data_IF_216151094498
#
_entry.id   IF_216151094498
#
_cell.length_a   1.000
_cell.length_b   1.000
_cell.length_c   1.000
_cell.angle_alpha   90.00
_cell.angle_beta   90.00
_cell.angle_gamma   90.00
#
_symmetry.space_group_name_H-M   'P 1'
#
loop_
_entity.id
_entity.type
_entity.pdbx_description
1 polymer ?
#
# COMPACT_ATOMS: atom_id res chain seq x y z
N UNK A 1 -3.28 16.72 -5.52
CA UNK A 1 -3.14 16.77 -4.69
C UNK A 1 -3.55 16.94 -3.20
N UNK A 2 -4.51 17.92 -3.09
CA UNK A 2 -4.96 17.68 -1.44
C UNK A 2 -6.09 16.42 -1.81
N UNK A 3 -7.38 16.16 -2.61
CA UNK A 3 -7.56 15.12 -2.28
C UNK A 3 -7.33 13.65 -2.16
N UNK A 4 -6.20 13.63 -3.15
CA UNK A 4 -5.19 12.30 -2.93
C UNK A 4 -5.07 11.77 -1.62
N UNK A 5 -4.26 13.07 -0.91
CA UNK A 5 -4.04 13.07 0.50
C UNK A 5 -5.41 12.60 1.52
N UNK A 6 -6.35 13.25 0.98
CA UNK A 6 -7.59 13.00 2.00
C UNK A 6 -8.38 11.27 1.65
N UNK A 7 -7.72 10.71 -0.06
CA UNK A 7 -8.59 9.93 0.13
C UNK A 7 -7.28 8.67 1.10
N UNK A 8 -5.94 8.19 0.40
CA UNK A 8 -5.48 8.23 1.06
C UNK A 8 -5.69 7.96 3.07
N UNK A 9 -5.87 8.81 3.49
CA UNK A 9 -6.29 8.81 5.04
C UNK A 9 -8.07 7.87 5.30
N UNK A 10 -8.65 8.32 4.27
CA UNK A 10 -9.65 7.35 4.18
C UNK A 10 -9.68 6.00 4.42
N UNK A 11 -9.12 5.38 2.75
CA UNK A 11 -9.22 4.18 3.06
C UNK A 11 -7.99 3.42 4.25
N UNK A 12 -6.97 4.01 4.71
CA UNK A 12 -6.23 4.22 6.12
C UNK A 12 -6.68 4.14 7.09
N UNK A 13 -8.09 4.65 7.36
CA UNK A 13 -8.76 4.11 8.39
C UNK A 13 -10.16 2.92 8.38
N UNK A 14 -10.04 2.77 7.06
CA UNK A 14 -11.26 1.57 7.08
C UNK A 14 -10.50 -0.10 7.24
N UNK A 15 -9.08 0.34 7.42
CA UNK A 15 -8.74 -1.03 7.44
C UNK A 15 -7.12 -1.23 8.82
N UNK A 16 -7.26 0.25 9.31
CA UNK A 16 -6.19 0.31 10.55
C UNK A 16 -6.11 -0.45 11.69
N UNK A 17 -7.38 -1.44 12.01
CA UNK A 17 -7.84 -2.19 12.67
C UNK A 17 -7.31 -3.60 12.47
N UNK A 18 -6.57 -4.00 11.51
CA UNK A 18 -6.35 -5.21 10.96
C UNK A 18 -4.84 -5.02 11.59
N UNK A 19 -3.87 -6.30 12.24
CA UNK A 19 -2.73 -5.91 12.46
C UNK A 19 -1.99 -6.57 11.59
N UNK A 20 -2.05 -7.06 10.36
CA UNK A 20 -0.77 -6.43 9.40
C UNK A 20 -0.89 -5.50 8.38
N UNK A 21 -1.35 -4.64 8.68
CA UNK A 21 -1.92 -3.12 8.04
C UNK A 21 -1.12 -2.33 9.24
N UNK A 22 0.39 -0.97 8.52
CA UNK A 22 0.33 0.08 9.17
C UNK A 22 -0.39 1.17 9.64
N UNK A 23 -0.49 1.03 11.06
CA UNK A 23 -1.30 2.21 12.09
C UNK A 23 -1.22 3.01 11.30
N UNK A 24 -2.32 3.97 11.53
CA UNK A 24 -2.66 5.22 11.42
C UNK A 24 -3.05 6.13 12.45
N UNK A 25 -1.94 7.06 13.35
CA UNK A 25 -2.40 8.08 14.16
C UNK A 25 -2.68 9.22 13.62
N UNK A 26 -2.57 10.35 12.68
CA UNK A 26 -2.89 11.27 12.34
C UNK A 26 -1.97 11.94 11.60
N UNK A 27 -2.23 13.69 11.60
CA UNK A 27 -1.73 14.10 10.51
C UNK A 27 -0.92 15.31 11.57
N UNK A 28 0.00 15.51 11.35
CA UNK A 28 0.81 16.55 12.10
C UNK A 28 1.50 18.21 11.15
N UNK A 29 1.85 19.06 11.45
CA UNK A 29 2.17 20.15 10.60
C UNK A 29 3.70 21.06 11.43
N UNK A 30 4.18 20.80 10.77
CA UNK A 30 5.57 21.78 10.62
C UNK A 30 5.33 23.04 10.45
N UNK A 31 5.85 24.17 11.15
CA UNK A 31 6.10 25.90 10.36
C UNK A 31 7.65 25.52 10.90
N UNK A 32 8.27 25.83 9.11
CA UNK A 32 9.23 26.21 8.82
C UNK A 32 9.55 27.40 9.20
N UNK A 33 8.77 28.20 8.47
CA UNK A 33 8.62 29.92 8.66
C UNK A 33 7.25 30.17 7.87
N UNK A 34 6.95 31.30 8.56
CA UNK A 34 5.18 31.53 8.38
C UNK A 34 4.70 31.82 6.98
N UNK A 35 5.74 31.27 6.36
CA UNK A 35 4.24 31.32 5.17
C UNK A 35 4.48 29.88 4.41
N UNK A 36 4.21 28.53 4.87
CA UNK A 36 3.83 27.43 4.28
C UNK A 36 4.21 26.59 5.58
N UNK A 37 2.64 25.59 5.53
CA UNK A 37 2.35 24.19 6.51
C UNK A 37 2.78 23.42 5.39
N UNK A 38 3.96 22.43 6.07
CA UNK A 38 4.36 21.28 5.71
C UNK A 38 3.47 20.44 6.73
N UNK A 39 2.62 18.93 5.77
CA UNK A 39 1.81 18.27 6.70
C UNK A 39 2.22 16.82 6.70
N UNK A 40 2.49 16.14 7.59
CA UNK A 40 3.85 14.91 8.11
C UNK A 40 2.25 13.59 8.94
N UNK A 41 2.51 12.53 7.61
CA UNK A 41 1.54 11.66 8.30
C UNK A 41 2.38 10.75 9.54
N UNK A 42 1.36 10.85 10.50
CA UNK A 42 2.11 9.96 11.80
C UNK A 42 1.63 8.46 11.57
N UNK A 43 2.26 7.80 11.56
CA UNK A 43 2.26 6.04 11.29
C UNK A 43 3.32 5.76 12.40
N UNK A 44 2.88 3.94 12.55
CA UNK A 44 3.18 3.12 13.46
C UNK A 44 5.07 3.00 12.61
N UNK A 45 5.96 2.89 13.47
CA UNK A 45 7.17 2.63 13.61
C UNK A 45 7.76 1.11 13.33
N UNK A 46 7.98 0.67 11.65
CA UNK A 46 8.67 -0.45 11.65
C UNK A 46 9.70 -0.72 11.61
N UNK A 47 10.53 -1.75 13.06
CA UNK A 47 11.64 -1.26 13.64
C UNK A 47 12.51 -2.34 12.50
N UNK A 48 12.24 -2.91 11.29
CA UNK A 48 13.15 -3.77 10.57
C UNK A 48 12.84 -3.63 9.29
N UNK A 49 12.00 -2.14 9.10
CA UNK A 49 12.61 -2.19 7.69
C UNK A 49 11.46 -2.54 6.42
N UNK A 50 11.82 -2.25 5.36
CA UNK A 50 11.17 -2.99 4.65
C UNK A 50 10.87 -4.61 4.39
N UNK A 51 10.66 -5.05 3.79
CA UNK A 51 10.78 -6.62 3.83
C UNK A 51 11.42 -7.02 2.81
N UNK A 52 11.86 -5.97 1.82
CA UNK A 52 13.02 -5.94 1.01
C UNK A 52 14.49 -6.29 1.97
N UNK A 53 14.72 -5.19 2.46
CA UNK A 53 16.36 -4.67 3.49
C UNK A 53 15.87 -6.20 4.04
N UNK A 54 14.58 -6.69 4.91
CA UNK A 54 15.00 -7.12 5.81
C UNK A 54 15.09 -8.89 5.62
N UNK A 55 14.94 -9.34 4.20
CA UNK A 55 15.12 -10.84 3.79
C UNK A 55 16.47 -10.68 3.17
N UNK A 56 17.19 -9.37 2.53
CA UNK A 56 18.55 -8.99 2.26
C UNK A 56 19.48 -9.28 3.45
N UNK A 57 19.17 -8.57 4.34
CA UNK A 57 19.94 -8.85 5.63
C UNK A 57 19.34 -10.27 6.59
N UNK A 58 18.23 -11.34 6.78
CA UNK A 58 17.93 -11.97 7.68
C UNK A 58 18.10 -13.23 6.74
N UNK A 59 17.66 -13.33 5.05
CA UNK A 59 17.12 -15.03 4.92
C UNK A 59 17.96 -16.03 5.09
N UNK A 60 18.91 -15.98 5.35
CA UNK A 60 19.63 -17.22 5.77
C UNK A 60 19.13 -17.50 7.50
N UNK A 61 18.88 -17.13 8.03
CA UNK A 61 18.46 -17.08 9.51
C UNK A 61 17.07 -17.40 9.70
N UNK A 62 16.67 -17.38 8.74
CA UNK A 62 15.19 -17.03 8.28
C UNK A 62 14.80 -19.37 7.92
N UNK A 63 14.12 -20.01 8.86
CA UNK A 63 13.26 -20.91 8.52
C UNK A 63 12.54 -20.80 7.87
N UNK A 64 11.92 -22.15 6.97
CA UNK A 64 10.54 -21.92 5.73
C UNK A 64 9.21 -21.68 7.04
N UNK A 65 9.48 -21.79 8.13
CA UNK A 65 7.96 -21.51 8.93
C UNK A 65 8.02 -20.41 9.33
N UNK A 66 8.79 -19.16 9.38
CA UNK A 66 9.04 -18.12 9.31
C UNK A 66 8.46 -17.18 7.48
N UNK A 67 9.22 -18.06 6.92
CA UNK A 67 8.80 -17.52 5.38
C UNK A 67 7.52 -17.21 4.68
N UNK A 68 6.57 -18.66 5.55
CA UNK A 68 5.27 -19.26 5.35
C UNK A 68 4.61 -18.39 6.41
N UNK A 69 5.10 -17.73 7.79
CA UNK A 69 4.07 -16.96 8.01
C UNK A 69 4.06 -15.49 7.80
N UNK A 70 5.09 -15.24 6.95
CA UNK A 70 5.57 -13.71 6.26
C UNK A 70 4.55 -13.87 5.47
N UNK A 71 4.31 -14.76 4.27
CA UNK A 71 3.47 -14.79 3.52
C UNK A 71 2.08 -14.81 3.97
N UNK A 72 1.76 -15.75 4.93
CA UNK A 72 0.48 -15.83 5.32
C UNK A 72 -0.25 -14.28 5.74
N UNK A 73 0.52 -13.75 6.57
CA UNK A 73 0.45 -12.27 7.51
C UNK A 73 -0.02 -11.51 5.82
N UNK A 74 0.80 -11.31 4.97
CA UNK A 74 0.92 -10.53 3.67
C UNK A 74 -0.38 -10.79 2.94
N UNK A 75 -1.19 -11.75 3.11
CA UNK A 75 -1.65 -12.30 2.70
C UNK A 75 -3.45 -12.26 3.10
N UNK A 76 -3.28 -11.89 4.56
CA UNK A 76 -4.62 -11.34 5.36
C UNK A 76 -4.05 -10.08 5.47
N UNK A 77 -3.47 -9.62 5.02
CA UNK A 77 -3.49 -8.07 4.64
C UNK A 77 -4.23 -7.68 3.77
N UNK A 78 -3.72 -8.20 2.58
CA UNK A 78 -3.99 -8.04 1.69
C UNK A 78 -5.82 -8.48 1.22
N UNK A 79 -6.17 -9.39 1.79
CA UNK A 79 -7.71 -9.88 1.85
C UNK A 79 -7.91 -8.97 2.34
N UNK A 80 -7.81 -8.14 3.79
CA UNK A 80 -8.72 -7.37 4.66
C UNK A 80 -8.73 -6.33 3.29
N UNK A 81 -7.71 -5.58 3.01
CA UNK A 81 -8.06 -4.81 1.87
C UNK A 81 -9.08 -5.04 0.66
N UNK A 82 -8.88 -5.89 0.32
CA UNK A 82 -10.11 -6.79 -1.05
C UNK A 82 -11.37 -6.80 0.03
N UNK A 83 -11.43 -7.30 1.45
CA UNK A 83 -12.96 -6.96 1.54
C UNK A 83 -13.54 -5.73 1.43
N UNK A 84 -12.58 -4.57 2.14
CA UNK A 84 -13.07 -3.16 1.58
C UNK A 84 -13.36 -2.80 0.94
N UNK A 85 -13.03 -3.23 -0.37
CA UNK A 85 -12.98 -2.58 -2.21
C UNK A 85 -11.83 -2.02 -2.49
N UNK A 86 -10.58 -2.05 -1.68
CA UNK A 86 -9.65 -1.48 -1.69
C UNK A 86 -8.11 -2.19 -2.14
N UNK A 87 -7.84 -1.88 -3.67
CA UNK A 87 -7.03 -2.38 -4.24
C UNK A 87 -5.67 -1.40 -4.05
N UNK A 88 -4.33 -2.50 -3.41
CA UNK A 88 -2.91 -1.84 -3.00
C UNK A 88 -2.60 -0.62 -4.16
N UNK A 89 -2.61 -1.21 -5.58
CA UNK A 89 -2.05 -0.78 -7.11
C UNK A 89 -0.35 -0.74 -6.89
N UNK A 90 0.56 -1.23 -5.70
CA UNK A 90 1.55 -0.66 -5.57
C UNK A 90 1.96 -2.10 -4.86
N UNK A 91 1.92 -3.09 -5.21
CA UNK A 91 2.13 -3.94 -4.34
C UNK A 91 3.71 -4.33 -4.28
N UNK A 92 4.26 -4.85 -3.52
CA UNK A 92 5.99 -4.79 -3.98
C UNK A 92 6.95 -4.93 -2.67
N UNK A 93 7.70 -5.65 -2.53
CA UNK A 93 8.76 -5.73 -1.13
C UNK A 93 9.34 -4.62 -0.69
N UNK A 94 9.25 -3.79 -1.31
CA UNK A 94 9.44 -2.01 -0.54
C UNK A 94 8.13 -1.22 0.21
N UNK A 95 6.95 -1.52 0.02
CA UNK A 95 5.89 -1.26 0.52
C UNK A 95 5.06 -2.50 1.63
N UNK A 96 6.02 -3.26 2.02
CA UNK A 96 5.69 -3.83 3.16
C UNK A 96 6.62 -4.16 3.92
N UNK A 97 6.27 -3.49 5.38
CA UNK A 97 7.57 -3.45 6.25
C UNK A 97 7.53 -4.40 7.15
N UNK A 98 8.20 -4.66 7.80
CA UNK A 98 8.55 -5.47 9.58
C UNK A 98 8.64 -4.90 10.48
N UNK A 99 7.87 -5.04 11.55
CA UNK A 99 8.09 -4.77 12.84
C UNK A 99 7.94 -6.22 13.87
N UNK A 100 8.92 -6.21 14.64
CA UNK A 100 8.83 -7.64 15.39
C UNK A 100 8.70 -8.84 14.95
N UNK A 101 9.56 -9.27 13.97
CA UNK A 101 8.54 -10.41 12.70
C UNK A 101 7.31 -10.03 12.04
N UNK A 102 6.56 -8.69 12.34
CA UNK A 102 5.29 -9.07 11.94
C UNK A 102 5.52 -7.83 10.88
N UNK A 103 4.52 -8.82 9.66
CA UNK A 103 4.22 -7.84 8.61
C UNK A 103 3.42 -6.93 8.40
N UNK A 104 3.77 -5.17 7.80
CA UNK A 104 2.84 -4.22 8.29
C UNK A 104 3.10 -3.75 6.88
N UNK A 105 1.65 -4.23 6.82
CA UNK A 105 1.27 -3.65 4.74
C UNK A 105 1.29 -2.31 4.68
N UNK A 106 1.52 -1.70 3.82
CA UNK A 106 1.71 0.24 3.88
C UNK A 106 1.31 0.73 2.69
N UNK A 107 1.20 1.77 2.70
CA UNK A 107 1.58 2.54 1.10
C UNK A 107 0.00 1.96 0.03
N UNK A 108 -1.14 1.83 0.45
CA UNK A 108 -2.19 1.13 -0.64
C UNK A 108 -3.14 2.21 -1.11
N UNK A 109 -3.99 2.08 -1.51
CA UNK A 109 -4.87 2.50 -2.32
C UNK A 109 -4.77 4.33 -3.23
N UNK A 110 -3.53 4.17 -3.59
CA UNK A 110 -3.21 5.39 -4.49
C UNK A 110 -3.23 4.90 -5.93
N UNK A 111 -3.86 5.09 -6.14
CA UNK A 111 -3.93 5.68 -8.30
C UNK A 111 -2.78 6.07 -8.36
N UNK A 112 -2.04 5.66 -9.16
CA UNK A 112 -0.87 6.82 -10.08
C UNK A 112 -2.00 7.52 -10.83
N UNK A 113 -1.99 9.44 -10.67
CA UNK A 113 -2.66 10.49 -11.64
C UNK A 113 -1.79 9.94 -12.98
N UNK A 114 -2.89 9.99 -14.38
CA UNK A 114 -2.47 9.88 -15.28
C UNK A 114 -1.71 10.90 -15.83
N UNK A 115 -0.28 10.49 -16.57
CA UNK A 115 -0.04 11.56 -16.83
C UNK A 115 -0.33 12.58 -17.96
N UNK A 116 -0.14 13.87 -17.28
CA UNK A 116 -0.51 14.82 -18.93
C UNK A 116 -0.48 14.62 -20.49
N UNK A 117 -1.80 14.24 -21.18
CA UNK A 117 -1.61 14.03 -22.28
C UNK A 117 -1.29 12.58 -22.79
N UNK A 118 -1.78 11.73 -21.88
CA UNK A 118 -2.09 10.13 -22.22
C UNK A 118 -3.40 9.95 -22.87
N UNK A 119 -3.45 9.23 -23.85
CA UNK A 119 -4.88 9.30 -24.68
C UNK A 119 -5.71 8.60 -23.59
N UNK A 120 -7.27 9.08 -23.47
CA UNK A 120 -8.26 8.35 -22.57
C UNK A 120 -8.77 6.88 -23.03
N UNK A 121 -7.86 6.40 -24.28
CA UNK A 121 -8.05 5.16 -24.28
C UNK A 121 -7.02 4.13 -23.50
N UNK A 122 -5.75 4.52 -23.53
CA UNK A 122 -4.79 3.99 -22.52
C UNK A 122 -5.41 4.26 -21.03
N UNK A 123 -5.87 5.21 -21.18
CA UNK A 123 -6.41 5.12 -19.28
C UNK A 123 -7.84 4.31 -18.92
N UNK A 124 -8.17 4.55 -20.19
CA UNK A 124 -9.27 3.36 -19.87
C UNK A 124 -8.78 1.59 -20.27
N UNK A 125 -7.97 1.97 -20.49
CA UNK A 125 -7.22 -0.24 -20.80
C UNK A 125 -6.98 -0.32 -19.65
N UNK A 126 -5.87 0.73 -18.97
CA UNK A 126 -5.12 -0.15 -17.40
C UNK A 126 -6.24 0.24 -16.65
N UNK A 127 -7.01 0.81 -16.36
CA UNK A 127 -7.72 1.03 -15.11
C UNK A 127 -9.08 0.03 -15.46
N UNK A 128 -9.45 -0.47 -16.63
CA UNK A 128 -9.94 -2.06 -16.62
C UNK A 128 -9.09 -2.78 -16.34
N UNK A 129 -8.17 -3.35 -16.63
CA UNK A 129 -6.86 -3.89 -15.99
C UNK A 129 -6.54 -4.17 -14.05
N UNK A 130 -7.46 -3.33 -14.17
CA UNK A 130 -7.07 -3.32 -12.53
C UNK A 130 -8.64 -3.49 -12.00
N UNK A 131 -9.43 -3.99 -13.19
CA UNK A 131 -11.07 -4.55 -12.32
C UNK A 131 -10.88 -5.07 -11.02
N UNK A 132 -11.67 -5.04 -10.05
CA UNK A 132 -11.80 -5.89 -8.82
C UNK A 132 -12.14 -7.23 -9.27
N UNK A 133 -13.54 -7.28 -9.84
CA UNK A 133 -13.58 -8.80 -10.72
C UNK A 133 -12.71 -9.41 -11.85
N UNK A 134 -11.96 -10.09 -11.36
CA UNK A 134 -11.11 -10.58 -12.82
C UNK A 134 -11.49 -10.87 -14.07
N UNK A 135 -12.77 -11.77 -14.16
CA UNK A 135 -13.86 -11.63 -15.24
C UNK A 135 -14.24 -10.71 -15.91
N UNK A 136 -13.98 -9.39 -15.69
CA UNK A 136 -14.27 -8.11 -16.09
C UNK A 136 -13.18 -7.57 -16.58
N UNK A 137 -12.08 -7.88 -16.60
CA UNK A 137 -10.49 -7.45 -16.48
C UNK A 137 -10.83 -7.75 -18.40
N UNK A 138 -10.25 -6.51 -18.99
CA UNK A 138 -10.03 -6.70 -20.46
C UNK A 138 -8.99 -7.88 -20.68
N UNK A 139 -8.77 -8.06 -22.11
CA UNK A 139 -8.01 -9.71 -22.35
C UNK A 139 -6.90 -8.65 -24.07
N UNK A 140 -6.14 -9.73 -24.07
CA UNK A 140 -5.54 -9.18 -25.00
C UNK A 140 -6.35 -8.76 -26.54
N UNK A 141 -7.04 -9.37 -26.75
CA UNK A 141 -7.99 -9.80 -28.01
C UNK A 141 -8.91 -8.46 -28.17
N UNK A 142 -9.43 -7.72 -26.89
CA UNK A 142 -9.91 -6.71 -26.88
C UNK A 142 -9.33 -5.29 -27.57
N UNK A 143 -8.04 -5.22 -28.20
CA UNK A 143 -7.55 -4.50 -28.41
C UNK A 143 -6.97 -4.14 -29.85
#
# INVERSE_FOLDING_TARGET
MLQLKQLFIQFQREVDFHDNVIRFYGVTTSSKDDQRKEYMLVMEYADNGTLRKYLQENFRNLTWNDKFNLAFQLVSAVSCLHDEGIMHRDLHSNNVLIHQNIVKLADFGLREEPIPNISKDYIKIYTDCWNIEPDNRPTINQY
#
